data_IF_614268158664
#
_entry.id   IF_614268158664
#
_cell.length_a   1.000
_cell.length_b   1.000
_cell.length_c   1.000
_cell.angle_alpha   90.00
_cell.angle_beta   90.00
_cell.angle_gamma   90.00
#
_symmetry.space_group_name_H-M   'P 1'
#
loop_
_entity.id
_entity.type
_entity.pdbx_description
1 polymer ?
#
# COMPACT_ATOMS: atom_id res chain seq x y z
N UNK A 1 -0.11 9.01 -22.73
CA UNK A 1 0.25 8.11 -21.01
C UNK A 1 0.29 9.31 -20.39
N UNK A 2 -0.48 9.21 -19.20
CA UNK A 2 -0.28 10.38 -17.92
C UNK A 2 0.83 9.44 -16.99
N UNK A 3 2.19 10.17 -16.91
CA UNK A 3 3.11 9.55 -16.19
C UNK A 3 2.72 9.77 -14.26
N UNK A 4 3.02 8.81 -13.52
CA UNK A 4 2.35 8.69 -11.97
C UNK A 4 2.83 9.30 -11.41
N UNK A 5 3.94 10.24 -11.69
CA UNK A 5 4.64 11.24 -10.76
C UNK A 5 5.45 12.24 -11.58
N UNK A 6 5.57 12.81 -12.89
CA UNK A 6 5.87 13.92 -13.41
C UNK A 6 7.30 13.78 -13.87
N UNK A 7 8.04 12.79 -12.79
CA UNK A 7 9.51 13.52 -12.93
C UNK A 7 10.42 11.85 -13.70
N UNK A 8 10.16 10.91 -13.54
CA UNK A 8 10.83 9.84 -13.52
C UNK A 8 10.46 8.42 -14.54
N UNK A 9 11.31 8.88 -15.89
CA UNK A 9 11.42 7.33 -16.61
C UNK A 9 11.68 6.14 -15.73
N UNK A 10 10.96 5.54 -15.89
CA UNK A 10 11.17 3.74 -14.87
C UNK A 10 10.33 3.67 -13.84
N UNK A 11 9.95 4.50 -13.33
CA UNK A 11 9.32 4.28 -11.73
C UNK A 11 8.28 3.74 -12.07
N UNK A 12 7.26 3.05 -10.88
CA UNK A 12 6.30 2.07 -10.90
C UNK A 12 5.73 2.25 -9.48
N UNK A 13 4.43 1.35 -9.06
CA UNK A 13 4.01 1.70 -7.76
C UNK A 13 2.90 0.67 -8.12
N UNK A 14 3.23 0.07 -6.68
CA UNK A 14 2.38 -1.55 -6.25
C UNK A 14 1.14 -1.11 -5.20
N UNK A 15 0.03 -1.70 -5.67
CA UNK A 15 -1.11 -1.59 -4.15
C UNK A 15 -0.59 -2.83 -3.32
N UNK A 16 -0.62 -2.64 -1.82
CA UNK A 16 -0.89 -4.29 -1.29
C UNK A 16 -2.14 -3.70 -0.54
N UNK A 17 -3.53 -4.16 -0.36
CA UNK A 17 -4.83 -3.87 0.85
C UNK A 17 -4.71 -5.56 1.43
N UNK A 18 -5.14 -5.43 2.82
CA UNK A 18 -4.84 -6.14 3.83
C UNK A 18 -6.60 -6.33 4.32
N UNK A 19 -7.30 -6.90 5.17
CA UNK A 19 -8.74 -7.02 5.65
C UNK A 19 -9.41 -7.61 4.62
N UNK A 20 -10.66 -7.27 4.63
CA UNK A 20 -12.28 -7.29 4.30
C UNK A 20 -11.91 -7.15 2.15
N UNK A 21 -11.01 -7.51 1.71
CA UNK A 21 -10.99 -7.15 0.29
C UNK A 21 -10.37 -8.13 -0.69
N UNK A 22 -10.39 -7.55 -1.75
CA UNK A 22 -10.18 -9.14 -2.74
C UNK A 22 -8.51 -9.15 -3.18
N UNK A 23 -8.03 -8.18 -2.49
CA UNK A 23 -6.60 -8.23 -2.97
C UNK A 23 -5.33 -9.32 -3.02
N UNK A 24 -4.67 -9.31 -3.53
CA UNK A 24 -3.99 -11.06 -3.23
C UNK A 24 -3.41 -10.73 -1.53
N UNK A 25 -3.53 -11.96 -0.44
CA UNK A 25 -3.02 -12.00 0.78
C UNK A 25 -1.72 -12.04 0.27
N UNK A 26 -0.90 -12.52 -0.26
CA UNK A 26 0.57 -12.24 -0.29
C UNK A 26 1.01 -10.78 -1.18
N UNK A 27 1.89 -10.23 -0.18
CA UNK A 27 2.13 -8.87 -0.43
C UNK A 27 2.80 -8.63 -2.01
N UNK A 28 4.00 -9.87 -1.99
CA UNK A 28 4.99 -9.56 -3.04
C UNK A 28 3.88 -9.94 -4.37
N UNK A 29 2.57 -10.58 -4.25
CA UNK A 29 2.21 -10.11 -5.64
C UNK A 29 1.36 -8.95 -6.38
N UNK A 30 1.70 -8.47 -5.16
CA UNK A 30 1.11 -6.77 -5.42
C UNK A 30 2.74 -6.22 -6.29
N UNK A 31 4.08 -6.28 -5.77
CA UNK A 31 5.11 -6.27 -6.04
C UNK A 31 5.31 -7.02 -7.90
N UNK A 32 4.73 -7.35 -8.04
CA UNK A 32 4.65 -8.36 -9.52
C UNK A 32 3.61 -7.32 -10.23
N UNK A 33 2.19 -7.06 -9.75
CA UNK A 33 1.34 -5.80 -10.64
C UNK A 33 1.84 -4.20 -10.78
N UNK A 34 2.80 -3.88 -10.30
CA UNK A 34 2.97 -2.99 -10.08
C UNK A 34 2.71 -1.79 -11.25
N UNK A 35 1.86 -1.15 -11.30
CA UNK A 35 2.11 0.05 -12.26
C UNK A 35 2.67 1.02 -12.57
N UNK A 36 2.78 1.12 -13.88
CA UNK A 36 3.79 2.05 -14.79
C UNK A 36 2.96 3.14 -15.52
N UNK A 37 1.62 3.97 -14.58
CA UNK A 37 1.00 4.79 -15.38
C UNK A 37 -0.44 5.12 -14.26
N UNK A 38 -0.11 6.40 -14.58
CA UNK A 38 -1.40 6.83 -13.68
C UNK A 38 -2.92 5.61 -13.53
N UNK A 39 -3.32 5.67 -15.25
CA UNK A 39 -4.67 5.06 -15.18
C UNK A 39 -4.80 3.71 -14.62
N UNK A 40 -3.52 2.58 -14.95
CA UNK A 40 -4.08 1.71 -13.99
C UNK A 40 -3.82 0.85 -13.26
N UNK A 41 -3.07 2.06 -12.46
CA UNK A 41 -2.89 2.34 -10.89
C UNK A 41 -4.29 2.54 -10.44
N UNK A 42 -5.06 4.11 -11.01
CA UNK A 42 -6.25 4.31 -10.68
C UNK A 42 -7.05 3.21 -10.67
N UNK A 43 -7.41 2.71 -11.88
CA UNK A 43 -8.42 1.51 -11.69
C UNK A 43 -7.90 0.52 -10.84
N UNK A 44 -6.89 -0.10 -10.27
CA UNK A 44 -6.23 -1.10 -9.32
C UNK A 44 -7.04 -0.30 -7.70
N UNK A 45 -6.53 0.97 -7.75
CA UNK A 45 -7.10 1.56 -6.68
C UNK A 45 -8.84 1.97 -6.13
N UNK A 46 -9.30 1.84 -7.30
CA UNK A 46 -10.89 2.33 -7.53
C UNK A 46 -11.47 0.47 -6.84
N UNK A 47 -10.74 -0.48 -6.78
CA UNK A 47 -11.00 -1.93 -6.44
C UNK A 47 -10.99 -1.89 -4.82
N UNK A 48 -10.16 -1.34 -4.27
CA UNK A 48 -10.19 -1.26 -2.92
C UNK A 48 -11.07 -0.62 -2.28
N UNK A 49 -12.07 -1.76 -2.32
CA UNK A 49 -13.49 -1.64 -1.83
C UNK A 49 -13.84 -2.66 -0.21
N UNK A 50 -14.73 -2.63 0.46
CA UNK A 50 -14.79 -3.35 1.28
C UNK A 50 -15.13 -4.74 0.61
N UNK A 51 -14.50 -5.77 0.97
CA UNK A 51 -15.42 -7.16 0.15
C UNK A 51 -15.26 -8.45 1.05
N UNK A 52 -16.49 -8.90 1.50
CA UNK A 52 -16.88 -9.68 2.24
C UNK A 52 -16.75 -11.02 2.36
N UNK A 53 -15.23 -11.52 2.52
CA UNK A 53 -14.59 -12.72 2.58
C UNK A 53 -14.86 -13.74 4.04
N UNK A 54 -14.76 -15.22 3.55
CA UNK A 54 -14.57 -15.86 4.58
C UNK A 54 -13.56 -15.91 5.56
N UNK A 55 -12.45 -15.78 4.77
CA UNK A 55 -10.91 -15.51 5.37
C UNK A 55 -10.39 -14.03 5.44
N UNK A 56 -10.92 -12.87 5.75
CA UNK A 56 -9.94 -12.21 5.54
C UNK A 56 -8.47 -11.56 6.26
N UNK A 57 -7.36 -10.83 5.81
CA UNK A 57 -6.14 -10.81 6.61
C UNK A 57 -6.71 -9.75 7.48
N UNK A 58 -6.94 -10.34 8.58
CA UNK A 58 -7.05 -9.54 9.78
C UNK A 58 -5.89 -8.80 10.78
N UNK A 59 -5.79 -7.51 10.73
CA UNK A 59 -5.10 -7.26 12.04
C UNK A 59 -5.83 -6.69 13.08
N UNK A 60 -7.12 -7.68 13.73
CA UNK A 60 -7.78 -7.07 15.14
C UNK A 60 -6.75 -7.69 15.88
N UNK A 61 -5.34 -7.86 16.35
CA UNK A 61 -4.30 -7.59 16.71
C UNK A 61 -3.77 -6.60 16.93
N UNK A 62 -3.66 -5.76 17.24
CA UNK A 62 -2.44 -4.25 16.98
C UNK A 62 -0.68 -5.10 16.46
N UNK A 63 -0.75 -6.42 16.49
CA UNK A 63 0.60 -7.18 15.94
C UNK A 63 0.38 -7.55 14.56
N UNK A 64 1.27 -6.44 13.69
CA UNK A 64 1.42 -6.99 12.55
C UNK A 64 2.64 -8.37 12.28
N UNK A 65 2.71 -8.98 13.24
CA UNK A 65 4.06 -10.18 13.03
C UNK A 65 3.33 -11.31 11.86
N UNK A 66 1.90 -11.73 11.82
CA UNK A 66 1.51 -12.53 11.61
C UNK A 66 1.32 -12.29 9.63
N UNK A 67 1.15 -10.89 9.15
CA UNK A 67 1.41 -10.40 8.29
C UNK A 67 2.54 -10.70 7.00
N UNK A 68 2.07 -10.99 5.77
CA UNK A 68 2.96 -11.00 5.13
C UNK A 68 4.41 -10.14 4.86
N UNK A 69 5.40 -10.21 5.23
CA UNK A 69 6.33 -9.35 4.99
C UNK A 69 6.96 -8.79 3.79
N UNK A 70 6.66 -7.43 3.27
CA UNK A 70 7.35 -7.20 2.05
C UNK A 70 8.57 -7.43 1.87
N UNK A 71 9.38 -8.35 1.25
CA UNK A 71 10.86 -8.78 1.28
C UNK A 71 11.37 -8.50 -0.20
N UNK A 72 11.60 -7.15 -0.85
CA UNK A 72 11.95 -7.23 -2.31
C UNK A 72 13.18 -7.01 -2.31
N UNK A 73 13.86 -8.60 -1.95
CA UNK A 73 15.47 -8.74 -2.45
C UNK A 73 15.84 -8.86 -3.86
N UNK A 74 15.07 -8.21 -4.72
CA UNK A 74 15.33 -8.25 -5.98
C UNK A 74 14.54 -6.96 -7.32
N UNK A 75 13.61 -6.48 -5.89
CA UNK A 75 12.96 -4.85 -6.75
C UNK A 75 13.94 -4.06 -6.48
N UNK A 76 14.16 -3.07 -7.21
CA UNK A 76 14.90 -1.42 -6.67
C UNK A 76 13.66 -0.60 -6.35
N UNK A 77 13.07 -0.96 -5.00
CA UNK A 77 11.81 0.17 -4.52
C UNK A 77 12.83 1.14 -3.95
N UNK A 78 12.25 2.24 -4.98
CA UNK A 78 12.43 3.72 -4.39
C UNK A 78 11.54 3.75 -2.77
N UNK A 79 10.86 3.23 -2.70
CA UNK A 79 9.83 3.54 -1.39
C UNK A 79 8.96 2.63 -1.48
N UNK A 80 8.81 2.45 0.14
CA UNK A 80 7.40 1.32 0.50
C UNK A 80 6.44 2.20 1.49
N UNK A 81 5.66 2.65 1.22
CA UNK A 81 4.47 2.92 2.08
C UNK A 81 3.15 1.87 2.36
N UNK A 82 3.43 2.07 3.80
CA UNK A 82 2.23 1.39 4.17
C UNK A 82 1.33 2.11 5.07
N UNK A 83 -0.05 1.94 5.06
CA UNK A 83 -1.03 2.48 5.16
C UNK A 83 -1.97 1.60 6.54
N UNK A 84 -2.06 2.37 7.82
CA UNK A 84 -3.00 1.30 8.48
C UNK A 84 -3.45 2.44 9.42
N UNK A 85 -4.62 1.90 10.22
CA UNK A 85 -5.49 2.61 10.67
C UNK A 85 -5.09 3.10 12.16
N UNK A 86 -5.40 4.37 12.45
CA UNK A 86 -4.89 4.78 14.06
C UNK A 86 -3.92 3.97 14.48
N UNK A 87 -3.10 3.67 15.25
CA UNK A 87 -1.92 2.92 16.03
C UNK A 87 -1.85 1.77 15.76
N UNK A 88 -1.69 1.35 14.23
CA UNK A 88 -1.75 -0.19 14.21
C UNK A 88 -0.18 0.51 14.05
N UNK A 89 0.65 -0.87 14.57
CA UNK A 89 2.25 -0.72 14.40
C UNK A 89 2.43 -1.67 13.19
N UNK A 90 2.73 -0.51 12.11
CA UNK A 90 3.51 -1.31 10.86
C UNK A 90 4.85 -1.50 10.76
N UNK A 91 5.63 -1.72 11.62
CA UNK A 91 7.06 -1.85 11.92
C UNK A 91 7.62 -3.16 11.24
N UNK A 92 6.84 -4.41 11.44
CA UNK A 92 6.88 -5.69 11.08
C UNK A 92 6.99 -5.71 9.81
N UNK A 93 6.13 -5.03 8.97
CA UNK A 93 5.56 -5.71 7.30
C UNK A 93 6.37 -4.17 6.61
N UNK A 94 6.80 -3.25 7.08
CA UNK A 94 7.39 -2.38 6.14
C UNK A 94 9.14 -2.47 6.42
N UNK A 95 9.71 -2.63 5.22
CA UNK A 95 11.19 -3.13 5.05
C UNK A 95 11.92 -1.49 5.30
N UNK A 96 13.06 -1.26 5.74
CA UNK A 96 14.28 -0.44 6.18
C UNK A 96 13.69 1.14 5.89
N UNK A 97 13.36 1.03 3.84
CA UNK A 97 13.14 2.07 3.17
C UNK A 97 11.86 2.59 2.90
N UNK A 98 11.04 1.84 4.19
CA UNK A 98 9.54 2.02 3.69
C UNK A 98 9.33 3.20 4.80
N UNK A 99 7.76 3.72 4.81
CA UNK A 99 6.93 4.72 5.64
C UNK A 99 5.88 4.39 5.84
N UNK A 100 5.46 4.41 7.32
CA UNK A 100 4.33 3.97 7.98
C UNK A 100 3.25 5.14 7.99
N UNK A 101 2.30 5.33 7.69
CA UNK A 101 1.22 6.28 7.59
C UNK A 101 -0.16 5.55 8.54
N UNK A 102 0.03 6.44 9.30
CA UNK A 102 -1.53 5.87 10.01
C UNK A 102 -2.46 7.03 9.86
N UNK A 103 -3.95 6.16 9.87
CA UNK A 103 -4.77 7.23 8.95
C UNK A 103 -6.37 6.88 10.18
N UNK A 104 -6.65 7.46 10.61
CA UNK A 104 -7.98 7.74 11.38
C UNK A 104 -9.44 7.01 11.03
N UNK A 105 -9.60 6.65 11.24
CA UNK A 105 -10.87 5.58 10.68
C UNK A 105 -11.97 6.48 10.50
N UNK A 106 -12.59 7.52 10.79
CA UNK A 106 -13.42 8.59 10.25
C UNK A 106 -12.48 9.72 9.23
N UNK A 107 -11.90 8.73 7.65
CA UNK A 107 -11.06 9.39 6.80
C UNK A 107 -11.90 10.80 6.45
N UNK A 108 -10.89 11.72 5.95
CA UNK A 108 -11.33 12.79 5.02
C UNK A 108 -10.59 12.97 3.93
N UNK A 109 -10.68 14.21 3.00
CA UNK A 109 -9.92 14.28 2.25
C UNK A 109 -8.62 14.79 2.33
N UNK A 110 -8.59 15.12 3.40
CA UNK A 110 -6.84 15.76 4.19
C UNK A 110 -5.71 14.59 4.45
N UNK A 111 -6.40 13.25 4.77
CA UNK A 111 -5.50 12.10 4.98
C UNK A 111 -5.45 11.39 3.52
N UNK A 112 -5.75 11.45 2.37
CA UNK A 112 -5.30 11.78 1.10
C UNK A 112 -3.96 12.06 0.52
N UNK A 113 -3.41 13.43 1.08
CA UNK A 113 -2.87 14.15 0.88
C UNK A 113 -1.44 13.33 1.69
N UNK A 114 -1.54 13.26 2.82
CA UNK A 114 -0.37 12.78 4.14
C UNK A 114 0.05 11.16 2.93
N UNK A 115 -1.11 10.27 2.16
CA UNK A 115 -0.77 9.18 1.64
C UNK A 115 0.29 9.62 0.49
N UNK A 116 -0.45 10.95 -0.57
CA UNK A 116 0.52 10.81 -1.82
C UNK A 116 1.49 11.72 -1.49
N UNK A 117 1.77 12.37 -0.09
CA UNK A 117 2.92 13.29 0.24
C UNK A 117 3.92 11.78 0.50
N UNK A 118 3.52 11.03 1.72
CA UNK A 118 4.43 9.86 1.41
C UNK A 118 4.76 9.31 0.65
N UNK A 119 4.03 9.10 -0.52
CA UNK A 119 4.83 8.26 -1.80
C UNK A 119 5.49 9.38 -2.70
N UNK A 120 5.34 10.77 -2.40
CA UNK A 120 6.20 11.62 -3.57
C UNK A 120 7.71 11.96 -3.01
N UNK A 121 7.42 11.85 -1.67
CA UNK A 121 8.25 12.21 -0.99
C UNK A 121 8.52 14.03 -0.79
N UNK A 122 7.52 14.71 -0.97
CA UNK A 122 7.07 15.82 -0.93
C UNK A 122 6.43 16.42 0.70
#
# INVERSE_FOLDING_TARGET
AFKLFGEAQGSSIGLWAYGYTIFPKAANTSLEKMSKNYYDFYEEFENMVYFKTADPLSTSRKDTQELPKINPQHWQLDRVVAVGFNDTDLSGIVPYNGVAVPVPFSYKGKHISDVVSAITKE
#
